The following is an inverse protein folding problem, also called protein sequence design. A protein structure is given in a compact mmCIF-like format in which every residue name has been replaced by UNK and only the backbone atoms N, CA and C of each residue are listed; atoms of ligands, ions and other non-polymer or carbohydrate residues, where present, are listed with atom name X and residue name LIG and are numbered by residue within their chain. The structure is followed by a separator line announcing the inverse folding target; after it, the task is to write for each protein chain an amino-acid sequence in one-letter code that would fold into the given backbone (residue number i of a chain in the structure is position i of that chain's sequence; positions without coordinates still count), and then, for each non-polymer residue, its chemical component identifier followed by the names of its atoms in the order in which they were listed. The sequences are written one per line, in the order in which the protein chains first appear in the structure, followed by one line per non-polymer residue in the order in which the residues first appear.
data_IF_338637963623
#
_entry.id   IF_338637963623
#
_cell.length_a   1.000
_cell.length_b   1.000
_cell.length_c   1.000
_cell.angle_alpha   90.00
_cell.angle_beta   90.00
_cell.angle_gamma   90.00
#
_symmetry.space_group_name_H-M   'P 1'
#
loop_
_entity.id
_entity.type
_entity.pdbx_description
1 polymer ?
#
# COMPACT_ATOMS: atom_id res chain seq x y z
N UNK A 1 -0.38 -27.47 -19.03
CA UNK A 1 -1.27 -25.93 -19.03
C UNK A 1 -0.65 -25.06 -18.11
N UNK A 2 0.29 -24.40 -18.82
CA UNK A 2 1.21 -23.29 -17.67
C UNK A 2 0.47 -21.75 -17.79
N UNK A 3 -0.13 -21.76 -16.81
CA UNK A 3 -0.85 -19.94 -17.06
C UNK A 3 -0.28 -19.57 -16.65
N UNK A 4 0.17 -18.93 -17.78
CA UNK A 4 1.13 -17.70 -18.02
C UNK A 4 1.04 -16.66 -18.30
N UNK A 5 0.34 -15.89 -16.55
CA UNK A 5 0.22 -14.59 -16.30
C UNK A 5 0.97 -13.93 -16.74
N UNK A 6 0.71 -13.15 -17.82
CA UNK A 6 1.25 -11.93 -18.39
C UNK A 6 1.20 -10.60 -17.45
N UNK A 7 2.58 -10.89 -16.65
CA UNK A 7 2.82 -9.81 -15.88
C UNK A 7 2.71 -8.24 -16.76
N UNK A 8 1.67 -7.83 -16.65
CA UNK A 8 1.57 -6.56 -17.48
C UNK A 8 2.61 -5.20 -17.38
N UNK A 9 3.45 -5.30 -18.38
CA UNK A 9 4.47 -4.34 -18.13
C UNK A 9 3.93 -2.83 -18.32
N UNK A 10 3.66 -2.49 -17.00
CA UNK A 10 3.19 -0.89 -17.00
C UNK A 10 4.62 -0.09 -17.36
N UNK A 11 4.51 0.23 -18.52
CA UNK A 11 5.59 1.66 -18.83
C UNK A 11 5.65 2.53 -18.15
N UNK A 12 7.07 2.75 -17.81
CA UNK A 12 7.43 4.27 -17.68
C UNK A 12 6.67 5.52 -17.28
N UNK A 13 5.96 5.60 -18.68
CA UNK A 13 5.16 6.91 -19.20
C UNK A 13 4.25 6.76 -18.09
N UNK A 14 3.22 5.71 -17.90
CA UNK A 14 1.73 5.08 -17.25
C UNK A 14 2.08 5.33 -15.95
N UNK A 15 3.10 4.60 -15.36
CA UNK A 15 3.82 5.17 -14.02
C UNK A 15 3.56 6.53 -13.39
N UNK A 16 4.01 7.17 -14.55
CA UNK A 16 4.32 8.98 -14.29
C UNK A 16 2.91 9.97 -14.48
N UNK A 17 2.15 8.99 -15.52
CA UNK A 17 0.84 9.84 -15.88
C UNK A 17 -0.34 9.96 -14.93
N UNK A 18 -0.65 8.55 -14.02
CA UNK A 18 -1.30 8.23 -13.26
C UNK A 18 -0.37 8.50 -11.67
N UNK A 19 -1.29 9.96 -11.07
CA UNK A 19 -0.31 10.18 -9.53
C UNK A 19 -1.30 9.02 -8.50
N UNK A 20 -2.00 8.08 -8.85
CA UNK A 20 -2.39 7.05 -7.88
C UNK A 20 -1.80 5.67 -8.05
N UNK A 21 -0.95 5.74 -9.38
CA UNK A 21 0.08 4.18 -9.20
C UNK A 21 0.84 4.14 -8.53
N UNK A 22 1.80 5.46 -8.53
CA UNK A 22 3.24 5.59 -7.43
C UNK A 22 2.16 5.45 -6.06
N UNK A 23 1.32 5.60 -5.86
CA UNK A 23 0.61 5.69 -4.27
C UNK A 23 0.80 4.16 -4.38
N UNK A 24 0.41 2.81 -4.80
CA UNK A 24 0.31 1.99 -5.18
C UNK A 24 1.04 0.81 -5.15
N UNK A 25 2.00 1.43 -5.88
CA UNK A 25 3.48 0.65 -6.56
C UNK A 25 4.72 1.04 -6.33
N UNK A 26 4.55 1.87 -5.41
CA UNK A 26 5.81 2.58 -5.03
C UNK A 26 7.17 1.78 -5.17
N UNK A 27 6.77 0.34 -4.35
CA UNK A 27 8.27 -0.51 -4.21
C UNK A 27 8.31 -0.97 -5.61
N UNK A 28 7.56 -1.46 -6.60
CA UNK A 28 8.08 -1.77 -7.85
C UNK A 28 8.90 -0.59 -8.44
N UNK A 29 7.80 0.43 -8.80
CA UNK A 29 8.55 1.42 -9.10
C UNK A 29 10.22 1.75 -8.67
N UNK A 30 10.63 1.52 -7.86
CA UNK A 30 11.95 1.52 -6.92
C UNK A 30 12.58 0.21 -7.39
N UNK A 31 11.82 -0.59 -7.89
CA UNK A 31 13.06 -1.73 -8.23
C UNK A 31 13.18 -2.15 -9.76
N UNK A 32 12.22 -1.08 -10.82
CA UNK A 32 12.68 -0.27 -11.86
C UNK A 32 13.78 0.78 -12.18
N UNK A 33 13.29 1.39 -11.15
CA UNK A 33 14.11 3.03 -11.12
C UNK A 33 14.73 3.13 -9.70
N UNK A 34 16.04 2.18 -9.78
CA UNK A 34 17.00 2.06 -8.17
C UNK A 34 17.31 3.88 -7.89
N UNK A 35 17.14 4.00 -6.83
CA UNK A 35 17.96 5.53 -6.62
C UNK A 35 19.29 5.52 -7.04
N UNK A 36 19.73 6.74 -6.62
CA UNK A 36 20.70 6.68 -6.92
C UNK A 36 21.59 6.90 -5.57
N UNK A 37 23.04 6.61 -5.32
CA UNK A 37 23.49 6.28 -4.47
C UNK A 37 23.52 7.56 -2.77
N UNK A 38 23.13 7.68 -2.00
CA UNK A 38 22.41 8.88 -1.17
C UNK A 38 21.14 9.39 -1.19
N UNK A 39 20.51 8.81 -2.06
CA UNK A 39 19.20 9.50 -2.57
C UNK A 39 17.88 8.89 -1.51
N UNK A 40 17.79 9.70 -0.95
CA UNK A 40 16.27 9.31 -0.15
C UNK A 40 15.27 8.47 -0.36
N UNK A 41 14.17 7.79 0.33
CA UNK A 41 12.89 7.39 -0.31
C UNK A 41 12.03 8.70 0.08
N UNK A 42 11.07 8.56 -1.09
CA UNK A 42 9.98 9.90 -0.59
C UNK A 42 9.25 9.02 0.59
N UNK A 43 9.49 9.81 1.46
CA UNK A 43 8.69 9.14 3.01
C UNK A 43 6.84 9.29 3.10
N UNK A 44 6.31 10.29 2.22
CA UNK A 44 5.16 10.23 1.99
C UNK A 44 4.64 8.81 1.57
N UNK A 45 5.13 7.70 -0.09
CA UNK A 45 4.84 6.99 -0.28
C UNK A 45 5.44 5.75 0.90
N UNK A 46 6.33 5.76 1.35
CA UNK A 46 7.33 4.64 2.18
C UNK A 46 6.00 4.82 3.16
N UNK A 47 5.23 5.59 3.52
CA UNK A 47 4.74 5.80 5.02
C UNK A 47 3.03 5.14 4.61
N UNK A 48 3.10 5.03 3.62
CA UNK A 48 1.23 4.56 2.93
C UNK A 48 1.13 3.01 3.53
N UNK A 49 -0.01 3.06 4.02
CA UNK A 49 -0.08 1.23 4.55
C UNK A 49 -0.50 0.60 3.07
N UNK A 50 -1.01 0.96 2.45
CA UNK A 50 -1.10 -0.12 1.07
C UNK A 50 0.23 -0.28 0.84
N UNK A 51 1.44 0.34 0.81
CA UNK A 51 2.98 -0.43 0.66
C UNK A 51 3.59 -0.80 1.56
N UNK A 52 2.72 -1.15 2.99
CA UNK A 52 3.49 -2.08 3.99
C UNK A 52 3.36 -3.50 3.40
N UNK A 53 4.25 -4.37 3.79
CA UNK A 53 4.41 -6.12 3.92
C UNK A 53 2.83 -6.24 4.06
N UNK A 54 2.13 -7.67 3.22
CA UNK A 54 0.88 -7.95 3.82
C UNK A 54 1.26 -8.77 4.85
N UNK A 55 0.46 -8.57 5.93
CA UNK A 55 0.31 -9.18 7.68
C UNK A 55 -0.05 -10.51 7.35
N UNK A 56 0.85 -11.58 8.41
CA UNK A 56 0.20 -12.77 8.16
C UNK A 56 -1.54 -12.42 8.15
N UNK A 57 -2.23 -13.51 7.95
CA UNK A 57 -3.71 -13.52 7.91
C UNK A 57 -3.89 -13.79 9.29
N UNK A 58 -3.90 -14.27 10.03
CA UNK A 58 -4.14 -14.48 11.65
C UNK A 58 -3.72 -13.52 12.54
N UNK A 59 -3.00 -12.63 12.07
CA UNK A 59 -2.10 -11.25 12.36
C UNK A 59 -3.74 -10.56 13.37
N UNK A 60 -4.10 -10.22 14.44
CA UNK A 60 -5.10 -9.47 14.82
C UNK A 60 -4.09 -8.39 15.13
N UNK A 61 -3.10 -7.67 14.54
CA UNK A 61 -2.67 -6.59 15.54
C UNK A 61 -3.28 -5.39 15.16
N UNK A 62 -3.38 -4.03 15.71
CA UNK A 62 -4.16 -2.74 15.21
C UNK A 62 -3.40 -3.09 13.45
N UNK A 63 -1.94 -2.78 13.57
CA UNK A 63 -1.20 -2.50 12.34
C UNK A 63 -1.98 -3.21 11.55
N UNK A 64 -1.95 -4.97 11.43
CA UNK A 64 -2.04 -5.67 10.56
C UNK A 64 -3.52 -5.61 9.75
N UNK A 65 -4.63 -5.21 10.99
CA UNK A 65 -6.11 -4.53 10.86
C UNK A 65 -6.13 -3.43 9.56
N UNK A 66 -5.31 -2.65 10.11
CA UNK A 66 -5.37 -1.12 9.40
C UNK A 66 -4.84 -1.43 8.11
N UNK A 67 -3.81 -2.29 7.71
CA UNK A 67 -2.84 -2.75 6.42
C UNK A 67 -4.27 -3.10 5.67
N UNK A 68 -4.96 -4.39 6.23
CA UNK A 68 -6.12 -4.94 5.05
C UNK A 68 -7.25 -3.66 4.75
N UNK A 69 -7.16 -2.94 5.36
CA UNK A 69 -8.09 -2.22 5.65
C UNK A 69 -7.69 -0.78 4.57
N UNK A 70 -6.15 -0.39 4.76
CA UNK A 70 -5.87 0.47 3.31
C UNK A 70 -5.77 -0.34 2.64
N UNK A 71 -5.68 -1.42 2.10
CA UNK A 71 -5.53 -2.38 0.51
C UNK A 71 -6.78 -2.53 0.06
N UNK A 72 -8.16 -2.94 1.21
CA UNK A 72 -9.27 -2.42 0.51
C UNK A 72 -10.07 -0.89 0.11
N UNK A 73 -9.55 -0.27 1.03
CA UNK A 73 -9.75 1.18 0.36
C UNK A 73 -8.53 2.15 -0.19
N UNK A 74 -7.96 1.43 -0.93
CA UNK A 74 -6.85 2.14 -1.37
C UNK A 74 -6.63 3.60 -2.11
N UNK A 75 -8.14 4.13 -2.39
CA UNK A 75 -8.57 5.67 -2.37
C UNK A 75 -8.10 6.31 -1.48
N UNK A 76 -8.09 6.06 -0.41
CA UNK A 76 -7.94 6.71 1.10
C UNK A 76 -6.46 7.21 1.35
N UNK A 77 -5.43 6.76 1.02
CA UNK A 77 -4.13 6.99 0.85
C UNK A 77 -3.46 7.01 2.32
N UNK A 78 -4.01 5.94 3.00
CA UNK A 78 -4.09 6.02 5.02
C UNK A 78 -2.49 5.79 5.09
N UNK A 79 -1.68 6.30 6.18
CA UNK A 79 -0.15 6.17 6.44
C UNK A 79 -0.26 5.59 8.07
N UNK A 80 1.31 5.40 7.80
CA UNK A 80 1.09 4.40 9.32
C UNK A 80 0.66 5.36 10.45
N UNK A 81 0.67 6.76 10.49
CA UNK A 81 0.06 7.39 11.89
C UNK A 81 -1.60 7.53 11.92
N UNK A 82 -1.98 6.84 10.74
CA UNK A 82 -4.04 6.89 11.18
C UNK A 82 -4.06 5.37 11.51
N UNK A 83 -3.03 4.35 11.89
CA UNK A 83 -3.54 3.18 12.07
C UNK A 83 -4.65 3.11 13.43
N UNK A 84 -4.68 4.05 14.42
CA UNK A 84 -5.50 3.88 15.38
C UNK A 84 -6.55 4.42 15.12
N UNK A 85 -6.90 5.38 14.43
CA UNK A 85 -8.31 6.06 13.37
C UNK A 85 -8.47 5.10 13.23
N UNK A 86 -7.73 3.98 12.29
CA UNK A 86 -8.52 3.37 11.34
C UNK A 86 -9.47 2.05 12.17
N UNK A 87 -8.22 1.51 13.13
CA UNK A 87 -8.74 0.78 14.24
C UNK A 87 -9.84 1.49 15.23
N UNK A 88 -10.16 2.35 15.39
CA UNK A 88 -11.36 3.07 16.11
C UNK A 88 -12.68 3.34 15.26
N UNK A 89 -12.74 3.24 13.86
CA UNK A 89 -13.37 3.19 12.76
C UNK A 89 -13.75 1.66 13.21
N UNK A 90 -13.29 0.94 12.43
CA UNK A 90 -13.48 -0.49 12.60
C UNK A 90 -14.21 -1.32 13.88
N UNK A 91 -14.19 -1.06 14.83
CA UNK A 91 -14.85 -1.36 16.20
C UNK A 91 -16.06 -0.90 15.94
N UNK A 92 -16.42 0.93 15.78
CA UNK A 92 -17.68 1.17 15.92
C UNK A 92 -18.35 0.43 14.80
N UNK A 93 -17.94 0.31 13.69
CA UNK A 93 -18.52 -0.64 12.68
C UNK A 93 -18.84 -2.00 13.27
N UNK A 94 -18.14 -3.14 13.46
CA UNK A 94 -18.27 -4.12 13.94
C UNK A 94 -19.14 -3.77 15.80
N UNK A 95 -19.48 -2.79 16.39
CA UNK A 95 -20.29 -2.49 17.72
C UNK A 95 -21.71 -1.89 17.07
N UNK A 96 -22.10 -2.40 15.76
CA UNK A 96 -23.70 -1.89 15.00
C UNK A 96 -24.40 -2.93 15.13
N UNK A 97 -25.09 -3.43 15.71
CA UNK A 97 -25.58 -4.77 15.25
C UNK A 97 -26.82 -4.78 14.35
#
# INVERSE_FOLDING_TARGET
MENNVRKTTTTRSILRAEPYILAHRYWEYLAENPRRKGERWNSYYANLLINQPDPHEDSTTDRARAIRYAKEHCECFYEIRDVKRIVEWLEKVSATP
#
